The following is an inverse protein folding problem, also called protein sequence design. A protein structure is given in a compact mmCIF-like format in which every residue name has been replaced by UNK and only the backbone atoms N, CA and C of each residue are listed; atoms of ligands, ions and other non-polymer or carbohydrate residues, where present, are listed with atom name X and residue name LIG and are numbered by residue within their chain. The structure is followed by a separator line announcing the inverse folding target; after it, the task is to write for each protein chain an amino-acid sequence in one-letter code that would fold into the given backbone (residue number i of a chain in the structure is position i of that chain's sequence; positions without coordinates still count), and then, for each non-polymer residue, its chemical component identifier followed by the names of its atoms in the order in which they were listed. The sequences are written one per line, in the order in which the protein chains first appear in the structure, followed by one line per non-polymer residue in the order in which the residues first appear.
data_IF_309946710197
#
_entry.id   IF_309946710197
#
_cell.length_a   1.000
_cell.length_b   1.000
_cell.length_c   1.000
_cell.angle_alpha   90.00
_cell.angle_beta   90.00
_cell.angle_gamma   90.00
#
_symmetry.space_group_name_H-M   'P 1'
#
loop_
_entity.id
_entity.type
_entity.pdbx_description
1 polymer ?
#
# COMPACT_ATOMS: atom_id res chain seq x y z
N UNK A 1 -14.61 -7.17 -12.18
CA UNK A 1 -15.78 -7.88 -12.51
C UNK A 1 -14.85 -9.26 -13.08
N UNK A 2 -14.77 -10.10 -11.51
CA UNK A 2 -13.89 -11.79 -12.12
C UNK A 2 -15.04 -12.38 -12.72
N UNK A 3 -14.91 -12.96 -13.31
CA UNK A 3 -15.19 -14.51 -14.02
C UNK A 3 -13.65 -15.57 -13.61
N UNK A 4 -13.35 -15.59 -12.35
CA UNK A 4 -11.83 -16.35 -11.75
C UNK A 4 -12.03 -17.89 -12.02
N UNK A 5 -11.00 -18.19 -13.02
CA UNK A 5 -10.48 -20.19 -13.54
C UNK A 5 -10.52 -20.12 -11.62
N UNK A 6 -11.30 -21.11 -11.32
CA UNK A 6 -11.87 -21.96 -10.43
C UNK A 6 -10.40 -22.88 -10.27
N UNK A 7 -9.90 -22.99 -11.00
CA UNK A 7 -8.59 -24.35 -10.84
C UNK A 7 -7.49 -24.04 -10.78
N UNK A 8 -6.93 -23.03 -9.80
CA UNK A 8 -5.80 -22.31 -9.54
C UNK A 8 -6.10 -21.62 -7.82
N UNK A 9 -7.05 -21.46 -7.15
CA UNK A 9 -7.36 -21.26 -6.15
C UNK A 9 -7.42 -22.10 -5.40
N UNK A 10 -7.20 -22.42 -3.66
CA UNK A 10 -6.49 -22.83 -2.84
C UNK A 10 -8.43 -22.64 -2.47
N UNK A 11 -9.06 -23.59 -1.97
CA UNK A 11 -10.72 -24.01 -1.00
C UNK A 11 -11.45 -22.42 -0.62
N UNK A 12 -10.55 -21.59 -0.22
CA UNK A 12 -10.75 -20.63 0.83
C UNK A 12 -10.49 -19.75 -0.15
N UNK A 13 -10.15 -19.13 -1.30
CA UNK A 13 -9.74 -17.99 -1.62
C UNK A 13 -11.54 -17.56 -2.51
N UNK A 14 -12.19 -17.09 -2.23
CA UNK A 14 -13.17 -16.55 -3.27
C UNK A 14 -12.79 -15.36 -3.27
N UNK A 15 -12.91 -14.48 -4.56
CA UNK A 15 -12.88 -13.16 -5.28
C UNK A 15 -14.34 -12.73 -4.13
N UNK A 16 -13.88 -11.71 -4.09
CA UNK A 16 -15.36 -10.30 -3.43
C UNK A 16 -15.84 -9.65 -4.93
N UNK A 17 -16.92 -9.88 -4.78
CA UNK A 17 -17.68 -8.65 -5.64
C UNK A 17 -16.90 -7.63 -5.36
N UNK A 18 -16.61 -6.71 -6.47
CA UNK A 18 -15.89 -5.31 -6.19
C UNK A 18 -16.95 -4.50 -5.72
N UNK A 19 -18.11 -4.31 -6.36
CA UNK A 19 -19.39 -3.66 -6.09
C UNK A 19 -19.98 -3.50 -4.75
N UNK A 20 -19.79 -4.73 -3.93
CA UNK A 20 -19.51 -5.03 -2.68
C UNK A 20 -18.57 -4.55 -2.02
N UNK A 21 -17.72 -4.30 -2.02
CA UNK A 21 -16.50 -3.69 -1.15
C UNK A 21 -16.60 -2.57 -1.40
N UNK A 22 -17.28 -1.59 -2.08
CA UNK A 22 -17.18 -0.27 -2.34
C UNK A 22 -18.47 -0.24 -1.92
N UNK A 23 -19.62 -0.36 -1.39
CA UNK A 23 -21.28 -0.36 -0.72
C UNK A 23 -20.12 -0.58 0.94
N UNK A 24 -19.74 -0.99 0.83
CA UNK A 24 -18.75 -1.75 2.30
C UNK A 24 -18.01 -0.74 2.44
N UNK A 25 -17.16 0.18 1.95
CA UNK A 25 -16.45 1.25 1.92
C UNK A 25 -17.44 2.46 2.66
N UNK A 26 -18.36 2.72 1.11
CA UNK A 26 -19.45 3.74 2.04
C UNK A 26 -20.14 3.75 2.91
N UNK A 27 -20.84 2.55 3.32
CA UNK A 27 -21.57 2.19 4.64
C UNK A 27 -20.34 2.76 5.96
N UNK A 28 -19.21 2.45 5.51
CA UNK A 28 -18.46 2.27 6.82
C UNK A 28 -18.17 3.95 7.11
N UNK A 29 -17.93 4.88 5.73
CA UNK A 29 -17.84 5.92 5.63
C UNK A 29 -18.45 6.97 6.04
N UNK A 30 -19.76 6.46 5.35
CA UNK A 30 -21.22 7.20 6.02
C UNK A 30 -21.53 7.31 7.28
N UNK A 31 -21.77 5.91 8.33
CA UNK A 31 -22.53 5.60 9.00
C UNK A 31 -21.66 5.01 10.46
N UNK A 32 -20.11 5.06 10.23
CA UNK A 32 -19.15 4.69 11.14
C UNK A 32 -19.54 3.13 11.76
N UNK A 33 -20.00 2.21 10.88
CA UNK A 33 -20.37 0.77 12.27
C UNK A 33 -19.83 -0.07 11.54
N UNK A 34 -19.72 -0.94 12.54
CA UNK A 34 -19.37 -2.39 12.04
C UNK A 34 -20.06 -3.46 11.20
N UNK A 35 -19.63 -4.13 10.10
CA UNK A 35 -20.75 -5.08 9.16
C UNK A 35 -20.02 -6.16 9.96
N UNK A 36 -20.77 -7.29 10.54
CA UNK A 36 -20.77 -8.47 10.87
C UNK A 36 -21.56 -9.23 9.96
N UNK A 37 -20.58 -9.83 9.33
CA UNK A 37 -21.32 -11.22 8.53
C UNK A 37 -21.34 -10.74 6.59
N UNK A 38 -21.00 -12.59 6.41
CA UNK A 38 -21.27 -12.45 4.66
C UNK A 38 -22.12 -13.21 4.15
N UNK A 39 -23.38 -12.82 5.10
CA UNK A 39 -24.53 -14.03 4.45
C UNK A 39 -25.45 -12.71 3.83
N UNK A 40 -26.19 -13.40 2.41
CA UNK A 40 -26.53 -13.08 1.50
C UNK A 40 -26.96 -11.43 1.59
N UNK A 41 -26.22 -10.96 -0.04
CA UNK A 41 -26.26 -9.36 0.00
C UNK A 41 -26.80 -9.62 -1.52
N UNK A 42 -28.10 -9.39 -2.40
CA UNK A 42 -28.72 -9.66 -3.17
C UNK A 42 -28.18 -8.77 -4.20
N UNK A 43 -27.92 -8.93 -5.84
CA UNK A 43 -27.45 -8.40 -6.86
C UNK A 43 -28.17 -7.20 -7.02
N UNK A 44 -29.41 -7.63 -6.88
CA UNK A 44 -30.46 -6.45 -8.10
C UNK A 44 -30.74 -4.96 -7.37
N UNK A 45 -30.77 -4.76 -5.81
CA UNK A 45 -31.00 -3.56 -5.47
C UNK A 45 -29.87 -2.48 -6.23
N UNK A 46 -30.74 -2.06 -7.38
CA UNK A 46 -30.04 -0.56 -7.97
C UNK A 46 -29.95 0.37 -7.10
N UNK A 47 -29.18 1.27 -6.28
CA UNK A 47 -29.23 2.14 -5.56
C UNK A 47 -27.48 2.67 -6.51
N UNK A 48 -28.17 4.21 -7.07
CA UNK A 48 -26.90 5.13 -7.68
C UNK A 48 -26.00 5.69 -6.57
N UNK A 49 -25.20 5.57 -6.64
CA UNK A 49 -23.72 5.89 -6.23
C UNK A 49 -23.54 7.25 -5.89
N UNK A 50 -23.17 7.83 -4.61
CA UNK A 50 -22.70 9.21 -4.29
C UNK A 50 -21.65 9.24 -3.93
N UNK A 51 -20.26 8.64 -4.58
CA UNK A 51 -18.96 9.18 -3.81
C UNK A 51 -18.92 10.50 -3.74
N UNK A 52 -18.19 10.99 -2.91
CA UNK A 52 -17.66 12.52 -3.64
C UNK A 52 -17.24 12.84 -4.57
N UNK A 53 -17.42 13.90 -5.77
CA UNK A 53 -17.30 14.24 -6.97
C UNK A 53 -15.90 14.04 -7.46
N UNK A 54 -15.35 14.18 -6.73
CA UNK A 54 -13.44 13.62 -6.77
C UNK A 54 -12.98 12.55 -6.46
N UNK A 55 -13.55 11.62 -6.12
CA UNK A 55 -13.09 10.45 -5.74
C UNK A 55 -13.50 9.02 -6.85
N UNK A 56 -12.14 8.68 -7.02
CA UNK A 56 -11.96 7.81 -8.02
C UNK A 56 -11.65 6.51 -7.36
N UNK A 57 -12.26 5.21 -7.76
CA UNK A 57 -11.95 4.13 -7.55
C UNK A 57 -11.13 3.52 -8.77
N UNK A 58 -9.87 2.89 -8.45
CA UNK A 58 -8.88 2.26 -8.92
C UNK A 58 -9.38 0.93 -9.70
N UNK A 59 -9.47 0.30 -11.01
CA UNK A 59 -9.98 -0.88 -11.36
C UNK A 59 -8.18 -1.49 -11.24
N UNK A 60 -7.69 -2.12 -10.79
CA UNK A 60 -6.26 -2.90 -10.37
C UNK A 60 -7.20 -4.77 -10.60
N UNK A 61 -8.17 -4.49 -11.02
CA UNK A 61 -8.17 -6.06 -11.25
C UNK A 61 -8.17 -6.36 -12.73
N UNK A 62 -8.61 -5.56 -13.74
CA UNK A 62 -8.13 -6.17 -15.15
C UNK A 62 -6.19 -5.94 -15.31
N UNK A 63 -6.13 -5.39 -14.88
CA UNK A 63 -3.87 -5.32 -14.82
C UNK A 63 -3.65 -6.47 -14.01
N UNK A 64 -4.11 -6.98 -13.30
CA UNK A 64 -3.59 -8.12 -12.65
C UNK A 64 -3.81 -9.42 -13.17
N UNK A 65 -5.07 -9.34 -13.76
CA UNK A 65 -5.69 -10.57 -14.48
C UNK A 65 -4.95 -10.66 -16.46
N UNK A 66 -4.64 -10.28 -16.93
CA UNK A 66 -3.76 -9.65 -17.57
C UNK A 66 -2.53 -10.32 -17.49
N UNK A 67 -1.98 -10.32 -15.73
CA UNK A 67 -0.76 -10.72 -15.72
C UNK A 67 -0.62 -11.81 -14.99
N UNK A 68 -2.21 -12.90 -14.60
CA UNK A 68 -2.37 -13.78 -13.98
C UNK A 68 -1.74 -15.09 -14.41
N UNK A 69 -0.81 -15.24 -15.26
CA UNK A 69 0.23 -16.01 -15.21
C UNK A 69 1.60 -16.20 -15.18
N UNK A 70 2.10 -15.19 -14.46
CA UNK A 70 3.00 -14.46 -13.82
C UNK A 70 3.00 -14.64 -11.97
N UNK A 71 4.10 -15.01 -11.23
CA UNK A 71 4.43 -15.10 -9.79
C UNK A 71 3.39 -13.74 -8.82
N UNK A 72 2.14 -13.04 -9.50
CA UNK A 72 1.91 -12.07 -9.10
C UNK A 72 1.21 -11.98 -7.41
N UNK A 73 1.20 -13.49 -7.03
CA UNK A 73 0.92 -13.54 -5.57
C UNK A 73 1.75 -14.51 -4.96
N UNK A 74 2.13 -14.59 -3.51
CA UNK A 74 2.63 -15.57 -2.74
C UNK A 74 1.38 -16.89 -3.21
N UNK A 75 1.84 -17.62 -2.86
CA UNK A 75 0.85 -19.07 -2.40
C UNK A 75 0.86 -19.41 -0.85
N UNK A 76 1.92 -18.91 -0.09
CA UNK A 76 2.05 -19.29 0.94
C UNK A 76 1.52 -18.38 2.09
N UNK A 77 1.32 -17.40 1.64
CA UNK A 77 1.09 -16.05 2.46
C UNK A 77 -0.23 -15.40 1.79
N UNK A 78 -0.84 -14.48 2.05
CA UNK A 78 -2.51 -13.53 1.63
C UNK A 78 -1.65 -12.20 1.06
N UNK A 79 -0.82 -11.89 1.19
CA UNK A 79 0.06 -10.32 0.05
C UNK A 79 0.32 -10.85 -1.24
N UNK A 80 -0.27 -10.02 -2.47
CA UNK A 80 0.47 -10.24 -3.46
C UNK A 80 2.22 -10.33 -3.56
N UNK A 81 2.79 -10.13 -4.70
CA UNK A 81 4.27 -10.44 -4.65
C UNK A 81 4.45 -8.96 -5.12
N UNK A 82 6.12 -8.33 -5.21
CA UNK A 82 6.74 -7.41 -5.48
C UNK A 82 5.89 -7.42 -6.69
N UNK A 83 6.00 -8.36 -7.93
CA UNK A 83 5.85 -7.70 -9.36
C UNK A 83 4.06 -7.82 -9.29
N UNK A 84 2.82 -8.37 -7.97
CA UNK A 84 2.12 -8.25 -8.03
C UNK A 84 1.52 -6.48 -7.83
N UNK A 85 2.17 -6.16 -6.66
CA UNK A 85 2.09 -4.77 -6.28
C UNK A 85 2.49 -3.64 -7.13
N UNK A 86 3.82 -4.35 -8.34
CA UNK A 86 4.12 -3.20 -9.36
C UNK A 86 3.02 -2.77 -10.26
N UNK A 87 2.11 -3.77 -10.93
CA UNK A 87 0.42 -4.14 -11.38
C UNK A 87 -0.43 -2.98 -11.25
N UNK A 88 -0.54 -3.70 -9.57
CA UNK A 88 -1.57 -2.75 -9.13
C UNK A 88 -0.93 -0.86 -9.20
N UNK A 89 0.18 -0.78 -8.96
CA UNK A 89 1.31 0.24 -8.60
C UNK A 89 0.76 1.16 -10.37
N UNK A 90 0.75 0.38 -11.47
CA UNK A 90 0.97 0.96 -12.78
C UNK A 90 -0.49 1.64 -12.79
N UNK A 91 -1.59 0.57 -13.12
CA UNK A 91 -2.93 0.84 -12.68
C UNK A 91 -2.99 2.12 -11.87
N UNK A 92 -2.91 2.78 -10.49
CA UNK A 92 -2.88 3.41 -10.12
C UNK A 92 -2.31 4.85 -10.25
N UNK A 93 -0.73 4.64 -10.68
CA UNK A 93 -0.33 5.12 -11.34
C UNK A 93 -0.88 6.65 -12.53
N UNK A 94 -1.08 5.03 -13.63
CA UNK A 94 -2.07 6.05 -14.76
C UNK A 94 -2.95 6.71 -14.77
N UNK A 95 -3.62 6.19 -13.48
CA UNK A 95 -5.49 6.76 -12.55
C UNK A 95 -5.21 8.26 -12.29
N UNK A 96 -3.88 8.43 -11.73
CA UNK A 96 -3.51 9.57 -11.31
C UNK A 96 -2.79 10.78 -12.15
N UNK A 97 -2.73 10.17 -13.55
CA UNK A 97 -2.44 10.86 -14.34
C UNK A 97 -1.10 11.13 -14.49
N UNK A 98 -0.25 10.00 -13.98
CA UNK A 98 1.01 9.86 -14.07
C UNK A 98 1.46 8.74 -15.49
N UNK A 99 2.75 9.28 -15.81
CA UNK A 99 3.56 8.11 -16.39
C UNK A 99 4.20 6.75 -15.35
N UNK A 100 3.67 5.81 -15.03
CA UNK A 100 4.38 4.78 -14.00
C UNK A 100 6.02 4.11 -14.77
N UNK A 101 6.48 3.71 -14.00
CA UNK A 101 7.87 3.55 -14.22
C UNK A 101 8.07 2.35 -14.81
N UNK A 102 8.50 2.09 -16.16
CA UNK A 102 8.96 0.69 -16.59
C UNK A 102 9.43 -0.29 -15.42
N UNK A 103 9.25 -1.54 -15.56
CA UNK A 103 10.16 -2.33 -15.00
C UNK A 103 11.26 -2.69 -15.03
N UNK A 104 11.98 -2.19 -16.24
CA UNK A 104 13.53 -1.71 -16.64
C UNK A 104 14.40 -0.32 -15.87
N UNK A 105 13.56 -0.03 -15.44
CA UNK A 105 14.05 0.90 -14.29
C UNK A 105 14.10 0.61 -12.92
N UNK A 106 14.04 -0.45 -13.01
CA UNK A 106 13.97 -1.50 -11.32
C UNK A 106 14.96 -2.41 -11.65
N UNK A 107 16.21 -2.57 -10.53
CA UNK A 107 16.92 -3.81 -10.56
C UNK A 107 16.06 -4.68 -9.71
N UNK A 108 15.60 -6.01 -10.04
CA UNK A 108 15.33 -6.93 -8.95
C UNK A 108 16.19 -7.95 -8.35
N UNK A 109 16.10 -8.16 -7.64
CA UNK A 109 16.96 -9.03 -6.29
C UNK A 109 16.05 -10.26 -6.02
N UNK A 110 16.20 -11.51 -5.73
CA UNK A 110 15.90 -12.24 -5.10
C UNK A 110 16.67 -12.05 -3.38
N UNK A 111 15.74 -11.66 -2.61
CA UNK A 111 16.45 -11.96 -1.45
C UNK A 111 15.86 -12.78 -0.50
N UNK A 112 14.89 -13.77 -0.85
CA UNK A 112 14.90 -15.10 -0.32
C UNK A 112 14.22 -16.33 -0.99
N UNK A 113 13.93 -17.67 -0.75
CA UNK A 113 13.14 -18.50 -1.74
C UNK A 113 13.03 -19.67 -0.69
N UNK A 114 12.81 -19.10 0.51
CA UNK A 114 12.76 -19.85 1.82
C UNK A 114 11.34 -19.14 2.61
N UNK A 115 10.51 -18.42 1.90
CA UNK A 115 8.99 -17.72 2.60
C UNK A 115 7.98 -18.83 2.45
N UNK A 116 7.64 -18.85 4.20
CA UNK A 116 6.31 -19.61 4.38
C UNK A 116 5.72 -18.81 5.66
N UNK A 117 4.66 -18.07 4.63
CA UNK A 117 3.65 -17.27 4.55
C UNK A 117 2.29 -17.41 5.97
N UNK A 118 1.56 -16.55 6.41
CA UNK A 118 0.56 -16.41 7.25
C UNK A 118 -0.60 -17.41 6.49
N UNK A 119 -0.59 -17.75 5.58
CA UNK A 119 -2.03 -18.97 5.25
C UNK A 119 -0.86 -20.17 5.23
N UNK A 120 0.19 -20.20 4.77
CA UNK A 120 0.95 -22.17 5.47
C UNK A 120 0.97 -22.00 6.92
N UNK A 121 0.89 -21.24 7.54
CA UNK A 121 1.16 -20.83 8.91
C UNK A 121 0.03 -21.26 10.13
N UNK A 122 -1.14 -20.85 8.88
CA UNK A 122 -2.54 -20.83 9.77
C UNK A 122 -3.42 -22.28 9.19
N UNK A 123 -2.43 -23.26 8.00
CA UNK A 123 -3.53 -24.30 7.70
C UNK A 123 -2.29 -25.35 8.17
N UNK A 124 -1.00 -25.45 8.52
CA UNK A 124 -0.20 -25.88 9.23
C UNK A 124 0.41 -27.42 8.00
N UNK A 125 -0.06 -27.23 6.76
CA UNK A 125 0.54 -28.21 5.62
C UNK A 125 1.70 -27.81 4.97
N UNK A 126 2.41 -29.18 4.80
CA UNK A 126 3.75 -29.10 3.68
C UNK A 126 3.19 -27.92 2.52
N UNK A 127 4.12 -27.11 2.42
CA UNK A 127 3.75 -26.19 1.55
C UNK A 127 5.14 -26.03 0.78
N UNK A 128 5.29 -25.88 -0.31
CA UNK A 128 6.71 -25.17 -1.04
C UNK A 128 6.59 -23.88 -0.99
N UNK A 129 7.94 -23.37 -0.30
CA UNK A 129 8.51 -22.31 -0.17
C UNK A 129 8.23 -21.17 -1.48
N UNK A 130 7.95 -19.84 -1.18
CA UNK A 130 7.87 -18.88 -1.96
C UNK A 130 9.33 -18.05 -1.99
N UNK A 131 9.36 -17.41 -3.25
CA UNK A 131 10.35 -16.52 -3.12
C UNK A 131 10.11 -15.00 -3.04
N UNK A 132 11.28 -14.45 -2.29
CA UNK A 132 10.86 -13.05 -2.10
C UNK A 132 11.68 -12.03 -2.93
N UNK A 133 11.23 -10.74 -3.74
CA UNK A 133 11.97 -9.99 -4.10
C UNK A 133 12.37 -8.40 -3.89
N UNK A 134 13.34 -7.85 -3.95
CA UNK A 134 13.79 -6.71 -3.70
C UNK A 134 13.66 -5.92 -5.17
N UNK A 135 13.17 -4.75 -5.30
CA UNK A 135 12.86 -3.97 -6.68
C UNK A 135 13.43 -2.34 -6.31
N UNK A 136 14.52 -1.82 -6.57
CA UNK A 136 15.17 -0.74 -6.32
C UNK A 136 15.44 0.30 -7.61
N UNK A 137 15.42 1.55 -7.83
CA UNK A 137 15.31 2.02 -8.85
C UNK A 137 16.97 2.14 -9.60
N UNK A 138 17.07 1.95 -10.84
CA UNK A 138 18.37 1.79 -11.75
C UNK A 138 19.17 2.54 -11.18
N UNK A 139 18.66 4.19 -11.33
CA UNK A 139 18.84 5.74 -11.59
C UNK A 139 19.76 5.51 -10.21
N UNK A 140 19.71 4.93 -8.82
CA UNK A 140 20.50 4.87 -7.84
C UNK A 140 19.37 6.31 -6.97
N UNK A 141 18.24 6.41 -7.47
CA UNK A 141 17.16 7.38 -6.23
C UNK A 141 17.29 6.60 -4.87
N UNK A 142 17.27 6.99 -3.83
CA UNK A 142 17.49 6.18 -2.31
C UNK A 142 15.96 6.79 -1.52
N UNK A 143 15.72 6.36 -0.88
CA UNK A 143 14.43 6.60 -0.07
C UNK A 143 15.05 6.54 1.39
N UNK A 144 14.39 7.30 2.23
CA UNK A 144 14.39 6.31 3.49
C UNK A 144 12.90 6.24 4.38
N UNK A 145 12.71 5.53 5.24
CA UNK A 145 11.42 5.47 6.24
C UNK A 145 11.48 6.05 7.24
N UNK A 146 10.49 6.42 8.50
CA UNK A 146 10.92 6.67 9.32
C UNK A 146 9.28 6.39 10.11
N UNK A 147 9.36 5.39 11.33
CA UNK A 147 8.62 4.73 11.79
C UNK A 147 8.07 5.13 12.76
N UNK A 148 7.04 5.57 12.73
CA UNK A 148 6.13 6.20 14.36
C UNK A 148 7.01 7.81 14.31
N UNK A 149 7.36 8.21 13.72
CA UNK A 149 8.17 9.65 13.85
C UNK A 149 9.67 9.51 14.90
N UNK A 150 10.23 8.03 14.60
CA UNK A 150 11.51 8.28 14.70
C UNK A 150 12.40 8.93 14.43
N UNK A 151 13.36 9.14 15.40
CA UNK A 151 14.55 10.64 14.60
C UNK A 151 15.40 10.03 14.01
N UNK A 152 15.80 8.57 13.62
CA UNK A 152 16.60 8.05 13.05
C UNK A 152 15.70 7.41 11.75
N UNK A 153 16.28 7.84 10.35
CA UNK A 153 15.77 7.14 9.45
C UNK A 153 16.07 5.68 9.34
N UNK A 154 15.19 4.72 9.12
CA UNK A 154 15.85 3.45 8.22
C UNK A 154 15.26 3.36 7.10
N UNK A 155 15.85 1.91 6.08
CA UNK A 155 15.58 1.68 4.82
C UNK A 155 14.11 1.35 4.68
N UNK A 156 13.67 1.29 3.53
CA UNK A 156 12.66 0.17 3.27
C UNK A 156 12.38 -0.75 3.24
N UNK A 157 13.47 -1.36 3.50
CA UNK A 157 13.43 -2.93 3.28
C UNK A 157 14.28 -3.19 4.84
N UNK A 158 13.61 -3.71 5.85
CA UNK A 158 14.16 -4.47 6.72
C UNK A 158 15.30 -5.93 6.80
N UNK A 159 16.29 -5.79 6.29
CA UNK A 159 16.99 -7.23 6.30
C UNK A 159 16.75 -7.89 7.60
N UNK A 160 16.77 -7.82 9.02
CA UNK A 160 16.39 -8.75 9.71
C UNK A 160 15.36 -9.46 9.72
N UNK A 161 14.18 -8.66 9.06
CA UNK A 161 13.00 -9.78 9.07
C UNK A 161 13.16 -10.69 7.82
N UNK A 162 14.12 -11.09 7.41
CA UNK A 162 14.17 -12.26 6.64
C UNK A 162 14.66 -13.34 6.99
N UNK A 163 15.16 -13.43 8.46
CA UNK A 163 15.19 -14.23 9.56
C UNK A 163 14.92 -14.22 10.56
N UNK A 164 13.19 -13.94 10.75
CA UNK A 164 12.11 -14.56 11.26
C UNK A 164 11.60 -15.01 10.59
N UNK A 165 10.34 -15.63 11.38
CA UNK A 165 8.79 -15.90 11.45
C UNK A 165 8.27 -15.38 10.03
N UNK A 166 7.98 -13.87 10.46
CA UNK A 166 7.68 -12.42 9.40
C UNK A 166 8.28 -12.24 8.82
N UNK A 167 8.55 -12.85 7.66
CA UNK A 167 9.57 -12.62 6.68
C UNK A 167 9.38 -11.51 5.57
N UNK A 168 7.49 -11.11 5.67
CA UNK A 168 6.74 -9.72 4.89
C UNK A 168 6.92 -8.26 5.42
N UNK A 169 7.37 -8.54 7.00
CA UNK A 169 8.09 -7.30 7.30
C UNK A 169 9.00 -6.52 6.71
N UNK A 170 9.96 -7.63 5.71
CA UNK A 170 10.96 -6.69 4.86
C UNK A 170 10.74 -5.87 4.05
N UNK A 171 9.41 -5.66 3.72
CA UNK A 171 8.82 -4.40 3.56
C UNK A 171 8.52 -3.76 3.97
N UNK A 172 8.80 -2.04 4.61
CA UNK A 172 8.63 -1.55 5.81
C UNK A 172 8.99 -1.73 6.94
N UNK A 173 9.11 -2.92 7.45
CA UNK A 173 8.81 -3.02 8.61
C UNK A 173 8.08 -3.29 9.40
N UNK A 174 6.80 -3.66 8.26
CA UNK A 174 5.55 -4.53 8.84
C UNK A 174 4.91 -3.16 9.13
N UNK A 175 3.77 -3.15 9.64
CA UNK A 175 2.46 -2.22 9.99
C UNK A 175 3.00 -1.19 11.29
N UNK A 176 2.80 0.33 10.99
CA UNK A 176 3.28 1.22 12.16
C UNK A 176 1.98 1.95 11.95
N UNK A 177 1.95 2.81 13.10
CA UNK A 177 0.45 3.58 13.06
C UNK A 177 0.72 4.94 12.20
N UNK A 178 2.16 5.74 11.98
CA UNK A 178 2.63 6.34 10.81
C UNK A 178 4.29 5.78 10.64
N UNK A 179 4.00 5.65 9.30
CA UNK A 179 5.63 5.16 8.14
C UNK A 179 5.52 6.67 7.17
N UNK A 180 6.83 7.18 7.19
CA UNK A 180 6.97 8.49 6.25
C UNK A 180 7.98 8.05 5.25
N UNK A 181 7.90 7.95 4.21
CA UNK A 181 8.90 7.87 3.23
C UNK A 181 9.46 8.74 3.00
N UNK A 182 10.86 9.09 2.78
CA UNK A 182 11.27 10.34 2.11
C UNK A 182 12.30 10.25 0.70
N UNK A 183 12.62 11.04 -0.31
CA UNK A 183 13.57 10.75 -0.66
C UNK A 183 15.10 11.48 0.33
N UNK A 184 16.29 10.20 -0.21
CA UNK A 184 17.17 10.92 0.02
C UNK A 184 18.07 12.25 -0.78
N UNK A 185 18.16 13.28 -0.07
CA UNK A 185 18.57 14.33 -0.65
C UNK A 185 20.09 14.22 -1.54
N UNK A 186 20.72 14.27 -2.64
CA UNK A 186 21.92 13.80 -2.64
C UNK A 186 22.70 14.88 -2.75
N UNK A 187 23.54 14.55 -1.62
CA UNK A 187 25.36 15.73 -1.04
C UNK A 187 24.73 15.73 0.40
N UNK A 188 23.70 15.14 1.55
CA UNK A 188 23.75 15.48 2.74
C UNK A 188 24.97 14.20 3.49
N UNK A 189 25.61 14.50 4.08
CA UNK A 189 26.51 14.00 5.21
C UNK A 189 25.53 14.57 5.97
N UNK A 190 24.82 13.65 7.07
CA UNK A 190 24.00 14.14 8.66
C UNK A 190 24.55 15.73 9.37
N UNK A 191 23.44 16.15 9.36
CA UNK A 191 23.25 17.21 9.94
C UNK A 191 22.28 17.37 10.29
N UNK A 192 20.92 17.01 11.41
CA UNK A 192 19.91 17.66 11.86
C UNK A 192 19.88 19.40 11.81
N UNK A 193 18.91 19.82 10.86
CA UNK A 193 18.66 21.33 11.08
C UNK A 193 17.34 21.20 11.38
N UNK A 194 16.58 21.20 12.59
CA UNK A 194 15.30 22.56 13.09
C UNK A 194 15.51 23.65 12.40
N UNK A 195 14.77 23.67 11.80
CA UNK A 195 14.64 24.95 11.14
C UNK A 195 13.41 26.05 10.60
N UNK A 196 12.40 26.68 10.76
CA UNK A 196 11.69 27.39 9.62
C UNK A 196 12.73 28.00 9.21
N UNK A 197 12.72 28.26 7.43
CA UNK A 197 13.41 29.52 6.89
C UNK A 197 13.47 28.99 5.66
N UNK A 198 12.78 29.84 4.77
CA UNK A 198 12.00 30.32 3.13
C UNK A 198 13.75 30.42 2.94
N UNK A 199 13.37 29.56 1.72
CA UNK A 199 14.59 30.12 0.48
C UNK A 199 16.13 30.75 0.69
N UNK A 200 17.09 29.08 -0.07
CA UNK A 200 17.74 29.58 -1.08
C UNK A 200 18.60 28.45 -1.59
N UNK A 201 18.95 28.69 -3.13
CA UNK A 201 19.93 27.66 -3.34
C UNK A 201 19.65 25.89 -3.36
N UNK A 202 19.25 25.18 -4.30
CA UNK A 202 19.10 24.74 -5.75
C UNK A 202 20.91 24.89 -6.61
N UNK A 203 21.06 23.73 -6.02
CA UNK A 203 22.40 22.78 -6.99
C UNK A 203 22.15 21.61 -7.05
N UNK A 204 21.84 21.02 -8.27
CA UNK A 204 21.42 19.06 -8.22
C UNK A 204 19.95 18.63 -8.51
N UNK A 205 18.75 19.66 -8.78
CA UNK A 205 17.99 19.88 -9.03
C UNK A 205 17.01 18.48 -9.65
N UNK A 206 16.31 17.66 -8.77
CA UNK A 206 15.01 17.20 -8.96
C UNK A 206 14.52 18.84 -8.47
N UNK A 207 13.43 19.18 -9.22
CA UNK A 207 12.35 20.15 -8.78
C UNK A 207 11.34 19.21 -8.04
N UNK A 208 10.99 19.21 -6.24
CA UNK A 208 10.15 19.31 -5.77
C UNK A 208 8.79 19.60 -6.47
N UNK A 209 7.85 18.07 -6.53
CA UNK A 209 7.11 18.45 -6.90
C UNK A 209 5.62 19.63 -6.13
N UNK A 210 6.19 19.29 -5.14
CA UNK A 210 5.12 19.80 -3.90
C UNK A 210 4.87 18.60 -3.54
N UNK A 211 3.98 17.50 -4.01
CA UNK A 211 3.30 16.47 -4.15
C UNK A 211 3.55 15.94 -2.72
N UNK A 212 2.67 15.33 -1.87
CA UNK A 212 2.52 14.76 -0.95
C UNK A 212 1.43 13.28 -0.80
N UNK A 213 1.83 12.53 -0.78
CA UNK A 213 1.13 11.04 -0.57
C UNK A 213 0.44 10.51 0.76
N UNK A 214 -0.74 10.41 1.13
CA UNK A 214 -0.92 9.47 2.34
C UNK A 214 -1.83 8.40 1.81
N UNK A 215 -1.15 7.23 2.16
CA UNK A 215 -2.32 6.24 1.82
C UNK A 215 -2.54 5.81 3.14
N UNK A 216 -4.16 5.72 3.65
CA UNK A 216 -4.23 5.03 4.70
C UNK A 216 -4.87 3.11 4.02
N UNK A 217 -3.98 2.36 4.83
CA UNK A 217 -3.34 1.19 4.55
C UNK A 217 -3.46 -0.19 5.39
N UNK A 218 -3.43 -1.19 5.00
CA UNK A 218 -3.11 -2.60 5.36
C UNK A 218 -1.68 -3.11 5.17
N UNK A 219 -1.41 -4.24 5.50
CA UNK A 219 -0.05 -4.59 4.70
C UNK A 219 -0.17 -4.52 3.65
N UNK A 220 -0.97 -4.60 2.67
CA UNK A 220 -0.95 -4.90 1.40
C UNK A 220 -0.05 -3.59 0.52
N UNK A 221 0.09 -2.74 1.54
CA UNK A 221 0.49 -1.26 0.79
C UNK A 221 2.08 -1.29 0.77
N UNK A 222 2.69 -2.02 1.59
CA UNK A 222 4.06 -1.91 2.15
C UNK A 222 5.05 -2.43 1.23
N UNK A 223 4.46 -3.44 0.40
CA UNK A 223 5.25 -3.98 -1.10
C UNK A 223 4.75 -2.78 -2.26
N UNK A 224 3.75 -2.09 -2.37
CA UNK A 224 3.55 -1.29 -3.12
C UNK A 224 4.17 0.46 -2.94
N UNK A 225 4.27 0.92 -1.63
CA UNK A 225 4.50 2.42 -1.74
C UNK A 225 5.56 2.68 -2.08
N UNK A 226 6.96 1.81 -2.31
CA UNK A 226 8.04 2.01 -2.76
C UNK A 226 8.01 2.85 -4.04
N UNK A 227 6.86 1.75 -4.95
CA UNK A 227 6.88 2.46 -6.68
C UNK A 227 6.03 3.82 -6.18
N UNK A 228 5.01 3.90 -5.52
CA UNK A 228 4.54 5.59 -5.12
C UNK A 228 5.40 6.29 -4.75
N UNK A 229 6.10 5.98 -4.09
CA UNK A 229 7.46 7.25 -3.66
C UNK A 229 8.23 8.03 -4.54
N UNK A 230 7.74 7.06 -6.02
CA UNK A 230 8.73 7.72 -7.20
C UNK A 230 8.16 9.11 -7.59
N UNK A 231 6.98 9.37 -7.57
CA UNK A 231 6.19 10.25 -8.17
C UNK A 231 5.54 11.53 -7.13
N UNK A 232 6.50 11.18 -6.13
CA UNK A 232 6.16 12.03 -5.00
C UNK A 232 7.54 12.74 -3.75
N UNK A 233 7.06 13.53 -3.38
CA UNK A 233 8.42 14.31 -2.78
C UNK A 233 8.53 13.40 -1.61
N UNK A 234 7.24 13.28 -0.69
CA UNK A 234 7.16 12.56 0.64
C UNK A 234 5.62 11.42 0.39
N UNK A 235 5.87 9.99 1.01
CA UNK A 235 4.61 9.62 0.82
C UNK A 235 4.10 8.84 2.56
N UNK A 236 3.39 9.18 2.98
CA UNK A 236 2.79 8.95 4.19
C UNK A 236 2.12 7.86 3.99
N UNK A 237 2.22 6.42 5.05
CA UNK A 237 1.53 5.69 5.40
C UNK A 237 0.76 5.78 6.50
N UNK A 238 -0.84 5.60 6.73
CA UNK A 238 -1.47 5.39 7.65
C UNK A 238 -2.16 4.34 8.20
N UNK A 239 -1.79 3.25 9.22
CA UNK A 239 -2.18 2.23 9.69
C UNK A 239 -3.56 2.37 10.83
N UNK A 240 -4.61 2.77 9.96
CA UNK A 240 -5.90 2.81 11.36
C UNK A 240 -5.86 1.98 12.22
N UNK A 241 -5.26 1.23 12.42
CA UNK A 241 -5.37 0.65 13.41
C UNK A 241 -4.70 0.72 14.82
N UNK A 242 -3.51 0.88 14.62
CA UNK A 242 -2.52 1.68 15.17
C UNK A 242 -1.62 3.20 15.43
N UNK A 243 -2.36 3.65 14.32
CA UNK A 243 -2.45 5.63 14.58
C UNK A 243 -3.55 6.21 15.50
N UNK A 244 -2.91 6.47 16.55
CA UNK A 244 -3.40 7.05 17.95
C UNK A 244 -3.89 9.04 17.68
N UNK A 245 -3.35 9.77 16.45
CA UNK A 245 -3.36 11.01 15.97
C UNK A 245 -5.13 11.07 15.74
N UNK A 246 -5.17 12.83 15.41
CA UNK A 246 -6.47 13.22 14.73
C UNK A 246 -5.92 12.90 13.25
N UNK A 247 -6.83 12.17 12.72
CA UNK A 247 -6.12 12.34 10.85
C UNK A 247 -6.20 13.30 10.14
N UNK A 248 -7.35 14.27 10.50
CA UNK A 248 -7.93 15.49 9.82
C UNK A 248 -6.61 16.28 10.00
N UNK A 249 -6.09 16.81 11.05
CA UNK A 249 -5.43 17.36 11.19
C UNK A 249 -3.89 17.18 11.09
N UNK A 250 -3.72 15.89 11.06
CA UNK A 250 -2.38 14.89 10.84
C UNK A 250 -2.22 15.42 9.00
N UNK A 251 -3.52 15.59 8.23
CA UNK A 251 -3.54 15.58 6.61
C UNK A 251 -3.32 17.54 6.27
N UNK A 252 -3.75 18.15 7.09
CA UNK A 252 -3.60 19.42 7.23
C UNK A 252 -2.13 20.01 7.29
N UNK A 253 -1.55 19.43 8.27
CA UNK A 253 -0.26 19.96 8.88
C UNK A 253 0.70 19.33 8.18
N UNK A 254 0.68 18.27 7.81
CA UNK A 254 1.65 17.92 6.55
C UNK A 254 1.79 18.30 5.40
N UNK A 255 0.64 18.95 4.68
CA UNK A 255 0.13 19.33 3.87
C UNK A 255 -0.26 18.49 2.71
N UNK A 256 -0.49 17.53 2.85
CA UNK A 256 -0.94 16.05 1.72
C UNK A 256 -2.01 16.71 0.87
N UNK A 257 -1.24 16.43 -0.33
CA UNK A 257 -1.95 16.79 -1.60
C UNK A 257 -2.88 15.77 -2.18
N UNK A 258 -2.64 14.70 -2.04
CA UNK A 258 -3.06 13.02 -2.25
C UNK A 258 -3.42 12.58 -1.33
N UNK A 259 -4.57 11.91 -1.58
CA UNK A 259 -5.07 10.59 -0.54
C UNK A 259 -5.41 9.30 -1.20
N UNK A 260 -4.88 8.05 -0.99
CA UNK A 260 -4.94 6.47 -1.02
C UNK A 260 -5.51 5.80 0.22
N UNK A 261 -6.72 5.07 -0.27
CA UNK A 261 -7.27 4.07 0.48
C UNK A 261 -7.04 2.73 -0.15
N UNK A 262 -5.56 1.89 0.03
CA UNK A 262 -5.11 0.80 -0.13
C UNK A 262 -5.07 -0.35 0.70
N UNK A 263 -6.28 -1.00 0.59
CA UNK A 263 -6.75 -2.18 1.55
C UNK A 263 -6.74 -3.41 0.42
N UNK A 264 -7.06 -4.50 1.08
CA UNK A 264 -6.93 -5.64 0.63
C UNK A 264 -8.35 -6.33 0.99
N UNK A 265 -9.32 -6.20 0.05
CA UNK A 265 -10.97 -6.70 0.46
C UNK A 265 -11.42 -7.02 1.45
N UNK A 266 -11.04 -8.35 1.96
CA UNK A 266 -11.88 -9.42 3.34
C UNK A 266 -10.71 -8.21 4.43
N UNK A 267 -9.36 -7.88 4.28
CA UNK A 267 -8.89 -6.74 4.94
C UNK A 267 -9.78 -5.71 6.12
N UNK A 268 -10.40 -4.84 4.60
CA UNK A 268 -11.11 -3.79 4.47
C UNK A 268 -12.44 -4.04 5.14
N UNK A 269 -13.34 -5.23 4.87
CA UNK A 269 -14.48 -5.46 4.89
C UNK A 269 -14.61 -6.08 6.91
N UNK A 270 -12.93 -5.81 7.88
CA UNK A 270 -13.28 -6.47 9.13
C UNK A 270 -12.53 -5.27 9.74
N UNK A 271 -12.14 -3.65 8.76
CA UNK A 271 -11.58 -2.97 9.35
C UNK A 271 -12.49 -2.13 10.35
N UNK A 272 -11.93 -2.11 11.87
CA UNK A 272 -13.24 -1.46 12.75
C UNK A 272 -12.55 0.42 13.01
N UNK A 273 -11.59 0.81 12.26
CA UNK A 273 -11.27 1.84 12.84
C UNK A 273 -11.34 2.71 11.17
N UNK A 274 -12.30 2.67 10.36
CA UNK A 274 -12.50 3.78 9.41
C UNK A 274 -13.13 4.82 9.58
N UNK A 275 -14.11 4.43 11.22
CA UNK A 275 -14.91 5.94 11.59
C UNK A 275 -13.85 7.25 11.79
N UNK A 276 -12.24 6.57 11.59
CA UNK A 276 -11.78 7.85 12.23
C UNK A 276 -11.88 8.53 10.80
N UNK A 277 -11.91 8.33 9.79
CA UNK A 277 -12.30 8.94 8.41
C UNK A 277 -13.58 9.99 8.72
N UNK A 278 -13.94 10.37 9.34
CA UNK A 278 -15.21 10.78 9.00
C UNK A 278 -15.71 11.59 10.63
N UNK A 279 -16.10 12.95 10.42
CA UNK A 279 -16.51 13.68 10.74
C UNK A 279 -16.78 14.91 9.97
N UNK A 280 -17.33 14.96 8.82
CA UNK A 280 -17.86 16.23 8.49
C UNK A 280 -19.03 16.35 9.31
N UNK A 281 -18.77 17.26 9.99
CA UNK A 281 -20.03 18.35 10.64
C UNK A 281 -20.60 19.01 9.65
#
# INVERSE_FOLDING_TARGET
ASWILKEKLPFAAAPYDQGTVVRMLEKRLTDGSSFSGTEGYDSDAGTAFNLPADAMVVDVEQSLREHRLEEIYYRTDHHWTVPGAYYGYRAWAESMGFVPREKEEFAAETVSRNFLGTVQAKVGVAAEPDRMERWVPVDGTEWEAYYDRAEEPAGLYAESALESRDKYRFYLDGNHGLTEIRRVKAGGNGAGENGAGENSARENGAETSGRKLCIIRDSYANSFAPFAACHYDSVFLVDLRYFNGDLETFLEQEGITDILALYRIPGFAVENSVWKMGKRG
#
